data_IF_184959040292
#
_entry.id   IF_184959040292
#
_cell.length_a   1.000
_cell.length_b   1.000
_cell.length_c   1.000
_cell.angle_alpha   90.00
_cell.angle_beta   90.00
_cell.angle_gamma   90.00
#
_symmetry.space_group_name_H-M   'P 1'
#
loop_
_entity.id
_entity.type
_entity.pdbx_description
1 polymer ?
#
# COMPACT_ATOMS: atom_id res chain seq x y z
N UNK A 1 15.16 -0.78 14.61
CA UNK A 1 14.15 0.09 15.51
C UNK A 1 13.88 0.93 14.58
N UNK A 2 12.08 1.08 13.65
CA UNK A 2 12.15 2.22 12.71
C UNK A 2 12.33 3.84 13.48
N UNK A 3 12.51 4.69 12.99
CA UNK A 3 12.57 5.78 13.06
C UNK A 3 10.86 6.16 13.73
N UNK A 4 11.15 7.11 14.68
CA UNK A 4 9.50 7.53 15.14
C UNK A 4 9.00 8.67 13.60
N UNK A 5 7.96 8.22 13.13
CA UNK A 5 7.47 9.00 12.21
C UNK A 5 7.03 10.21 12.77
N UNK A 6 7.29 11.44 11.48
CA UNK A 6 7.74 12.89 11.79
C UNK A 6 5.99 12.99 11.89
N UNK A 7 5.95 14.64 12.97
CA UNK A 7 4.69 14.79 12.76
C UNK A 7 3.99 15.33 11.37
N UNK A 8 3.00 14.47 10.85
CA UNK A 8 2.85 14.70 9.44
C UNK A 8 2.01 16.39 8.95
N UNK A 9 2.57 17.11 9.26
CA UNK A 9 2.00 18.62 8.97
C UNK A 9 1.16 18.51 7.65
N UNK A 10 0.51 18.67 7.55
CA UNK A 10 -0.50 19.10 6.26
C UNK A 10 -0.66 20.08 6.12
N UNK A 11 -0.32 20.79 6.72
CA UNK A 11 -0.68 22.65 6.69
C UNK A 11 0.49 22.57 5.36
N UNK A 12 1.01 22.37 4.76
CA UNK A 12 2.43 22.38 3.91
C UNK A 12 1.80 21.93 2.35
N UNK A 13 0.57 21.15 2.38
CA UNK A 13 0.30 20.92 1.28
C UNK A 13 -0.49 22.35 0.57
N UNK A 14 -0.80 22.17 -1.02
CA UNK A 14 -1.41 23.45 -1.32
C UNK A 14 -3.12 23.00 -1.25
N UNK A 15 -3.69 23.83 -1.87
CA UNK A 15 -5.19 23.79 -1.72
C UNK A 15 -5.40 22.23 -2.49
N UNK A 16 -5.25 22.39 -3.73
CA UNK A 16 -5.44 20.99 -4.57
C UNK A 16 -5.31 19.69 -4.08
N UNK A 17 -4.45 19.03 -3.69
CA UNK A 17 -4.03 18.38 -2.66
C UNK A 17 -4.88 18.31 -1.99
N UNK A 18 -5.43 19.05 -0.63
CA UNK A 18 -6.09 18.92 -0.03
C UNK A 18 -7.25 18.63 -0.20
N UNK A 19 -7.89 19.25 -1.31
CA UNK A 19 -9.20 19.10 -1.82
C UNK A 19 -9.67 17.52 -2.58
N UNK A 20 -8.14 17.09 -2.94
CA UNK A 20 -8.32 15.19 -3.63
C UNK A 20 -8.21 14.32 -2.07
N UNK A 21 -7.92 15.11 -1.00
CA UNK A 21 -8.06 14.26 0.06
C UNK A 21 -9.33 14.45 0.60
N UNK A 22 -9.49 15.29 0.50
CA UNK A 22 -11.11 15.65 1.29
C UNK A 22 -12.40 14.97 0.64
N UNK A 23 -11.94 14.43 -0.68
CA UNK A 23 -12.53 13.98 -1.89
C UNK A 23 -12.92 12.41 -1.65
N UNK A 24 -11.28 12.33 -1.40
CA UNK A 24 -10.88 10.58 -1.04
C UNK A 24 -11.87 10.23 -0.03
N UNK A 25 -11.40 11.20 1.34
CA UNK A 25 -11.83 11.24 2.36
C UNK A 25 -13.60 10.72 2.49
N UNK A 26 -14.45 11.65 1.81
CA UNK A 26 -15.56 11.52 1.70
C UNK A 26 -15.93 9.89 0.72
N UNK A 27 -15.23 10.10 0.22
CA UNK A 27 -15.59 8.27 -0.96
C UNK A 27 -15.20 7.23 0.17
N UNK A 28 -14.38 6.90 1.01
CA UNK A 28 -13.96 6.33 1.69
C UNK A 28 -14.88 5.75 2.46
N UNK A 29 -15.61 7.49 3.27
CA UNK A 29 -16.87 6.86 4.27
C UNK A 29 -18.16 6.82 3.59
N UNK A 30 -18.05 7.16 2.54
CA UNK A 30 -19.59 6.44 1.47
C UNK A 30 -19.27 4.93 1.25
N UNK A 31 -18.21 3.99 0.83
CA UNK A 31 -17.70 2.64 0.95
C UNK A 31 -17.90 2.18 2.13
N UNK A 32 -17.59 2.88 3.27
CA UNK A 32 -18.08 2.08 5.20
C UNK A 32 -19.60 2.30 4.97
N UNK A 33 -20.34 3.63 4.50
CA UNK A 33 -21.67 3.36 4.24
C UNK A 33 -22.73 2.68 3.56
N UNK A 34 -22.12 2.02 2.74
CA UNK A 34 -22.84 1.38 1.25
C UNK A 34 -22.76 -0.39 2.06
N UNK A 35 -21.29 -0.36 2.52
CA UNK A 35 -21.24 -1.61 3.27
C UNK A 35 -21.97 -2.43 4.37
N UNK A 36 -21.58 -0.87 5.63
CA UNK A 36 -22.87 -1.29 6.57
C UNK A 36 -24.14 -1.51 6.60
N UNK A 37 -24.95 -0.66 5.33
CA UNK A 37 -25.94 -1.18 5.55
C UNK A 37 -26.38 -2.40 4.56
N UNK A 38 -25.33 -3.18 4.05
CA UNK A 38 -25.26 -5.06 4.03
C UNK A 38 -25.19 -5.23 5.30
N UNK A 39 -24.77 -5.01 6.38
CA UNK A 39 -23.93 -5.58 7.49
C UNK A 39 -22.85 -5.84 7.29
N UNK A 40 -22.30 -5.64 6.13
CA UNK A 40 -20.64 -6.20 5.70
C UNK A 40 -19.56 -5.11 6.02
N UNK A 41 -18.48 -5.18 5.86
CA UNK A 41 -16.65 -4.53 5.75
C UNK A 41 -15.93 -5.24 4.66
N UNK A 42 -14.82 -4.18 4.80
CA UNK A 42 -14.11 -4.49 3.49
C UNK A 42 -13.31 -5.60 3.69
N UNK A 43 -12.81 -5.81 5.10
CA UNK A 43 -11.84 -7.61 5.16
C UNK A 43 -12.91 -8.28 4.53
N UNK A 44 -13.97 -8.89 5.15
CA UNK A 44 -15.23 -9.34 4.91
C UNK A 44 -15.88 -9.87 3.30
N UNK A 45 -15.39 -8.14 2.54
CA UNK A 45 -16.32 -8.23 1.13
C UNK A 45 -14.72 -8.96 0.61
N UNK A 46 -13.55 -8.30 0.79
CA UNK A 46 -12.74 -9.41 -0.39
C UNK A 46 -12.14 -10.31 0.30
N UNK A 47 -12.49 -11.57 1.10
CA UNK A 47 -12.81 -12.77 1.27
C UNK A 47 -14.32 -13.37 1.21
N UNK A 48 -15.07 -12.56 0.64
CA UNK A 48 -15.97 -13.56 0.43
C UNK A 48 -15.80 -14.14 -1.35
N UNK A 49 -16.76 -15.42 -0.80
CA UNK A 49 -16.80 -16.10 -2.02
C UNK A 49 -15.71 -16.68 -2.17
N UNK A 50 -14.59 -16.61 -1.27
CA UNK A 50 -13.24 -17.51 -1.80
C UNK A 50 -12.75 -19.09 -1.05
N UNK A 51 -14.18 -19.09 -0.59
CA UNK A 51 -13.89 -20.62 0.62
C UNK A 51 -13.03 -20.76 1.60
N UNK A 52 -12.54 -21.68 1.73
CA UNK A 52 -12.06 -21.73 3.23
C UNK A 52 -10.39 -20.47 3.13
N UNK A 53 -9.68 -20.20 4.44
CA UNK A 53 -8.96 -19.46 3.93
C UNK A 53 -8.01 -20.38 5.04
N UNK A 54 -6.81 -19.74 4.32
CA UNK A 54 -5.01 -20.55 4.52
C UNK A 54 -4.59 -19.18 4.66
N UNK A 55 -3.61 -19.66 5.78
CA UNK A 55 -2.78 -18.14 6.11
C UNK A 55 -2.00 -17.89 4.77
N UNK A 56 -1.43 -17.07 4.70
CA UNK A 56 -0.30 -16.60 3.51
C UNK A 56 -0.61 -16.86 2.02
N UNK A 57 -1.86 -17.24 2.00
CA UNK A 57 -2.11 -17.55 0.82
C UNK A 57 -3.16 -15.93 0.18
N UNK A 58 -3.13 -15.40 -1.10
CA UNK A 58 -3.62 -14.41 -1.52
C UNK A 58 -5.01 -14.29 -1.70
N UNK A 59 -5.93 -13.40 -1.10
CA UNK A 59 -7.05 -13.26 -1.40
C UNK A 59 -7.43 -12.33 -2.10
N UNK A 60 -8.38 -12.01 -3.39
CA UNK A 60 -8.74 -13.27 -3.97
C UNK A 60 -7.54 -14.30 -4.62
N UNK A 61 -7.81 -14.65 -5.01
CA UNK A 61 -7.08 -16.34 -5.46
C UNK A 61 -6.04 -15.39 -6.96
N UNK A 62 -6.46 -15.05 -7.27
CA UNK A 62 -5.87 -14.68 -8.66
C UNK A 62 -5.25 -13.59 -8.47
N UNK A 63 -5.51 -12.61 -7.10
CA UNK A 63 -5.66 -11.41 -7.00
C UNK A 63 -6.50 -10.04 -7.95
N UNK A 64 -6.13 -9.23 -7.20
CA UNK A 64 -7.33 -8.02 -7.85
C UNK A 64 -6.31 -7.16 -9.00
N UNK A 65 -6.57 -7.31 -10.20
CA UNK A 65 -5.75 -6.88 -11.10
C UNK A 65 -7.02 -5.98 -12.06
N UNK A 66 -6.21 -4.69 -12.48
CA UNK A 66 -6.86 -3.41 -13.31
C UNK A 66 -6.12 -3.34 -14.78
N UNK A 67 -6.83 -4.01 -15.82
CA UNK A 67 -5.94 -4.02 -17.00
C UNK A 67 -5.52 -2.62 -17.40
N UNK A 68 -6.67 -1.51 -17.18
CA UNK A 68 -6.74 -0.27 -17.83
C UNK A 68 -5.32 0.35 -17.34
N UNK A 69 -5.59 0.69 -15.71
CA UNK A 69 -4.23 0.97 -15.27
C UNK A 69 -3.08 0.46 -14.57
N UNK A 70 -2.91 -1.10 -14.71
CA UNK A 70 -1.96 -1.71 -14.44
C UNK A 70 -1.44 -1.93 -13.01
N UNK A 71 -2.42 -1.73 -12.22
CA UNK A 71 -2.72 -1.38 -10.53
C UNK A 71 -3.51 -3.02 -10.54
N UNK A 72 -2.62 -3.34 -9.07
CA UNK A 72 -3.05 -4.76 -8.51
C UNK A 72 -3.04 -4.53 -7.14
N UNK A 73 -3.70 -5.32 -6.17
CA UNK A 73 -3.30 -5.77 -4.96
C UNK A 73 -4.04 -7.31 -4.69
N UNK A 74 -3.59 -8.08 -3.55
CA UNK A 74 -4.05 -8.91 -2.59
C UNK A 74 -4.12 -8.71 -1.49
N UNK A 75 -5.29 -9.51 -0.34
CA UNK A 75 -4.89 -9.39 0.61
C UNK A 75 -4.78 -10.93 1.07
N UNK A 76 -3.74 -10.94 2.47
CA UNK A 76 -3.48 -12.27 3.11
C UNK A 76 -3.00 -11.81 4.66
N UNK A 77 -3.85 -12.54 5.53
CA UNK A 77 -2.85 -13.06 6.57
C UNK A 77 -2.13 -13.97 7.28
N UNK A 78 -1.03 -13.63 8.25
CA UNK A 78 -0.29 -14.63 9.39
C UNK A 78 -0.43 -14.27 10.35
N UNK A 79 -0.44 -15.57 11.07
CA UNK A 79 -0.85 -15.81 12.73
C UNK A 79 0.28 -14.95 13.56
N UNK A 80 1.62 -13.96 13.32
CA UNK A 80 2.60 -13.70 13.98
C UNK A 80 2.27 -12.61 15.04
N UNK A 81 1.20 -11.71 14.06
CA UNK A 81 0.94 -10.21 14.59
C UNK A 81 -0.05 -10.22 15.62
N UNK A 82 0.06 -10.09 16.86
CA UNK A 82 -0.76 -10.01 18.26
C UNK A 82 -1.92 -8.55 17.84
N UNK A 83 -2.73 -8.66 17.35
CA UNK A 83 -3.47 -7.40 17.09
C UNK A 83 -4.16 -7.19 15.22
N UNK A 84 -3.19 -7.71 14.35
CA UNK A 84 -3.72 -7.65 12.98
C UNK A 84 -4.50 -9.00 12.34
N UNK A 85 -5.69 -8.69 11.84
CA UNK A 85 -6.32 -9.30 11.34
C UNK A 85 -5.47 -9.84 9.94
N UNK A 86 -5.29 -9.21 9.03
CA UNK A 86 -4.37 -9.51 7.85
C UNK A 86 -4.40 -7.87 6.86
N UNK A 87 -3.87 -8.39 6.45
CA UNK A 87 -3.11 -6.99 4.89
C UNK A 87 -3.17 -7.07 3.88
N UNK A 88 -3.52 -5.73 2.91
CA UNK A 88 -3.40 -5.05 1.86
C UNK A 88 -1.91 -5.73 1.32
N UNK A 89 -2.07 -5.91 0.25
CA UNK A 89 -0.35 -5.58 -0.67
C UNK A 89 -0.60 -4.74 -2.02
N UNK A 90 -0.63 -3.71 -2.17
CA UNK A 90 -0.71 -2.72 -3.44
C UNK A 90 0.19 -2.37 -4.19
N UNK A 91 -0.03 -2.65 -5.67
CA UNK A 91 1.80 -2.54 -6.81
C UNK A 91 1.01 -2.31 -8.02
N UNK A 92 1.71 -1.63 -8.71
CA UNK A 92 1.51 -1.31 -10.09
C UNK A 92 2.56 -2.45 -10.90
N UNK A 93 2.00 -2.81 -12.03
CA UNK A 93 2.51 -3.39 -12.78
C UNK A 93 3.53 -2.73 -13.86
N UNK A 94 4.98 -3.01 -14.80
CA UNK A 94 5.81 -2.65 -15.10
C UNK A 94 4.80 -1.41 -16.62
N UNK A 95 3.96 -2.35 -17.49
CA UNK A 95 3.26 -1.65 -18.52
C UNK A 95 2.38 -0.49 -18.47
N UNK A 96 1.72 -0.45 -17.06
CA UNK A 96 1.56 0.92 -16.50
C UNK A 96 2.48 1.92 -16.42
N UNK A 97 3.88 1.73 -16.54
CA UNK A 97 4.90 2.62 -15.63
C UNK A 97 5.02 3.15 -16.93
N UNK A 98 5.77 4.50 -16.96
CA UNK A 98 6.67 5.33 -17.85
C UNK A 98 7.83 4.13 -18.44
N UNK A 99 7.59 4.40 -19.79
CA UNK A 99 8.86 3.29 -20.49
C UNK A 99 9.83 3.59 -20.21
N UNK A 100 10.63 5.00 -19.57
CA UNK A 100 11.69 5.58 -18.90
C UNK A 100 12.20 5.42 -17.33
N UNK A 101 11.40 4.81 -17.01
CA UNK A 101 10.69 4.33 -15.31
C UNK A 101 11.57 2.57 -15.67
N UNK A 102 12.98 2.70 -15.07
CA UNK A 102 13.53 1.53 -14.81
C UNK A 102 13.92 0.95 -13.42
N UNK A 103 13.71 -0.10 -13.46
CA UNK A 103 14.02 -0.62 -11.62
C UNK A 103 15.70 -0.21 -11.67
N UNK A 104 15.94 -0.65 -10.10
CA UNK A 104 17.31 -0.55 -9.58
C UNK A 104 18.01 -1.50 -10.20
N UNK A 105 19.06 -1.23 -10.46
CA UNK A 105 19.90 -2.75 -11.04
C UNK A 105 20.35 -3.65 -10.14
N UNK A 106 20.38 -4.50 -10.46
CA UNK A 106 20.87 -5.79 -9.04
C UNK A 106 21.72 -6.84 -9.57
N UNK A 107 22.79 -6.98 -9.46
CA UNK A 107 24.15 -8.37 -9.79
C UNK A 107 24.11 -9.01 -9.03
N UNK A 108 22.90 -9.59 -7.84
CA UNK A 108 22.79 -11.05 -7.26
C UNK A 108 22.14 -11.64 -8.09
N UNK A 109 22.10 -12.95 -7.23
CA UNK A 109 21.57 -14.44 -7.91
C UNK A 109 20.24 -14.73 -8.22
N UNK A 110 19.28 -13.92 -7.28
CA UNK A 110 17.66 -13.79 -7.32
C UNK A 110 17.51 -13.05 -8.81
N UNK A 111 16.17 -13.75 -9.35
CA UNK A 111 15.82 -13.59 -10.53
C UNK A 111 15.30 -12.18 -10.32
N UNK A 112 15.65 -11.20 -11.14
CA UNK A 112 15.09 -9.76 -11.18
C UNK A 112 13.97 -9.54 -12.13
N UNK A 113 12.56 -9.44 -11.88
CA UNK A 113 11.50 -9.49 -12.56
C UNK A 113 11.08 -8.76 -13.95
N UNK A 114 11.04 -9.05 -14.79
CA UNK A 114 11.40 -7.95 -16.02
C UNK A 114 10.24 -8.17 -16.82
N UNK A 115 9.65 -7.51 -17.52
CA UNK A 115 8.67 -6.68 -18.45
C UNK A 115 6.85 -7.07 -17.82
N UNK A 116 6.09 -7.54 -18.88
CA UNK A 116 4.42 -7.75 -18.62
C UNK A 116 4.52 -8.37 -16.55
N UNK A 117 5.46 -9.30 -16.34
CA UNK A 117 5.65 -9.71 -15.02
C UNK A 117 6.22 -9.22 -13.79
N UNK A 118 6.56 -8.14 -14.19
CA UNK A 118 7.07 -7.16 -13.22
C UNK A 118 6.49 -6.14 -12.56
N UNK A 119 6.80 -5.83 -11.25
CA UNK A 119 5.54 -5.10 -10.45
C UNK A 119 6.33 -4.65 -9.17
N UNK A 120 6.21 -3.27 -8.99
CA UNK A 120 6.30 -2.49 -7.56
C UNK A 120 5.84 -2.61 -7.07
N UNK A 121 6.07 -2.46 -5.65
CA UNK A 121 4.92 -2.40 -4.24
C UNK A 121 4.95 -1.24 -3.91
N UNK A 122 3.56 -0.56 -3.36
CA UNK A 122 3.59 0.66 -3.45
C UNK A 122 3.26 0.99 -1.91
N UNK A 123 2.65 0.11 -1.04
CA UNK A 123 2.42 0.15 0.47
C UNK A 123 1.40 -0.86 0.81
N UNK A 124 1.86 -1.54 1.81
CA UNK A 124 0.87 -2.77 2.67
C UNK A 124 0.09 -1.67 3.63
N UNK A 125 -1.17 -2.06 3.91
CA UNK A 125 -2.64 -1.69 4.36
C UNK A 125 -2.61 -2.83 5.63
N UNK A 126 -2.48 -2.41 7.17
CA UNK A 126 -2.78 -3.55 7.64
C UNK A 126 -4.12 -2.94 8.70
N UNK A 127 -4.88 -4.14 8.98
CA UNK A 127 -6.22 -3.92 8.59
C UNK A 127 -6.51 -4.74 10.42
N UNK A 128 -7.56 -4.03 11.04
CA UNK A 128 -8.01 -4.60 12.77
C UNK A 128 -9.06 -5.89 12.02
N UNK A 129 -9.28 -6.52 12.84
CA UNK A 129 -10.61 -7.66 12.84
C UNK A 129 -11.90 -6.70 12.92
N UNK A 130 -12.17 -5.55 12.72
CA UNK A 130 -13.36 -4.91 12.22
C UNK A 130 -13.50 -4.86 10.68
N UNK A 131 -12.10 -4.73 10.66
CA UNK A 131 -12.11 -4.07 8.75
C UNK A 131 -12.04 -2.68 8.72
N UNK A 132 -10.91 -2.35 9.53
CA UNK A 132 -10.50 -0.86 9.46
C UNK A 132 -9.33 -1.01 9.16
N UNK A 133 -8.71 0.33 8.97
CA UNK A 133 -7.22 0.31 8.42
C UNK A 133 -6.61 0.66 9.74
N UNK A 134 -5.47 0.16 9.88
CA UNK A 134 -4.89 0.79 11.28
C UNK A 134 -3.32 0.94 11.05
N UNK A 135 -2.39 0.77 10.10
CA UNK A 135 -1.02 0.85 10.04
C UNK A 135 -0.81 1.06 8.25
N UNK A 136 -0.29 1.50 7.91
CA UNK A 136 0.43 1.24 6.57
C UNK A 136 2.15 0.95 6.61
N UNK A 137 2.84 0.25 5.99
CA UNK A 137 3.99 -0.43 5.96
C UNK A 137 4.43 -0.59 4.52
N UNK A 138 5.94 -0.58 4.85
CA UNK A 138 6.32 -0.83 3.49
C UNK A 138 7.51 -1.94 3.96
N UNK A 139 7.56 -3.15 3.00
CA UNK A 139 8.27 -4.31 3.15
C UNK A 139 9.56 -4.19 2.10
N UNK A 140 10.95 -4.86 2.49
CA UNK A 140 11.59 -5.43 1.92
C UNK A 140 11.11 -6.27 0.64
N UNK A 141 12.29 -6.42 -0.61
CA UNK A 141 12.07 -7.15 -2.09
C UNK A 141 11.39 -8.83 -1.56
N UNK A 142 12.48 -9.29 -0.59
CA UNK A 142 12.13 -10.60 -0.64
C UNK A 142 10.43 -10.79 -0.33
N UNK A 143 9.88 -10.21 0.14
CA UNK A 143 8.51 -10.45 0.82
C UNK A 143 7.75 -10.48 -0.31
N UNK A 144 7.84 -9.71 -0.81
CA UNK A 144 6.84 -9.44 -2.07
C UNK A 144 7.17 -9.95 -4.02
N UNK A 145 8.85 -10.10 -4.08
CA UNK A 145 9.34 -10.58 -5.13
C UNK A 145 9.31 -9.52 -6.09
N UNK A 146 9.06 -8.31 -5.83
CA UNK A 146 8.63 -7.52 -6.57
C UNK A 146 9.96 -6.95 -7.64
N UNK A 147 10.47 -6.16 -8.58
CA UNK A 147 11.39 -5.25 -9.36
C UNK A 147 11.22 -3.93 -7.98
N UNK A 148 12.43 -3.72 -7.88
CA UNK A 148 12.56 -2.61 -6.73
C UNK A 148 12.89 -1.11 -7.94
N UNK A 149 12.20 -0.28 -7.63
CA UNK A 149 12.37 1.18 -7.68
C UNK A 149 12.79 1.77 -6.85
N UNK A 150 13.20 3.06 -7.16
CA UNK A 150 13.50 3.84 -5.83
C UNK A 150 12.22 4.80 -5.60
N UNK A 151 12.20 5.46 -4.08
CA UNK A 151 10.86 5.55 -3.61
C UNK A 151 10.59 6.93 -4.53
N UNK A 152 11.35 8.11 -5.65
CA UNK A 152 11.25 8.96 -6.13
C UNK A 152 10.44 8.55 -7.27
N UNK A 153 10.67 7.08 -8.02
CA UNK A 153 9.96 7.16 -9.02
C UNK A 153 8.74 5.96 -8.78
N UNK A 154 8.37 5.60 -7.07
CA UNK A 154 7.18 5.26 -7.27
C UNK A 154 6.20 6.18 -6.35
N UNK A 155 6.63 7.09 -6.08
CA UNK A 155 6.33 8.51 -5.73
C UNK A 155 5.28 8.96 -6.78
N UNK A 156 5.99 9.22 -7.81
CA UNK A 156 5.26 9.39 -9.28
C UNK A 156 3.96 8.36 -9.64
N UNK A 157 4.52 7.28 -9.44
CA UNK A 157 3.43 6.36 -9.29
C UNK A 157 2.14 5.88 -8.58
N UNK A 158 2.20 6.80 -7.50
CA UNK A 158 0.89 6.99 -6.85
C UNK A 158 -0.16 7.59 -7.16
N UNK A 159 0.16 8.46 -8.21
CA UNK A 159 -1.22 9.34 -9.02
C UNK A 159 -1.42 8.00 -10.04
N UNK A 160 -0.90 6.80 -10.36
CA UNK A 160 -1.72 5.93 -11.52
C UNK A 160 -2.22 4.68 -10.34
N UNK A 161 -2.22 4.57 -9.24
CA UNK A 161 -2.90 3.29 -9.08
C UNK A 161 -4.39 4.03 -8.50
N UNK A 162 -4.91 2.72 -9.42
CA UNK A 162 -6.79 2.76 -9.81
C UNK A 162 -6.88 1.58 -9.55
N UNK A 163 -7.98 0.91 -8.88
CA UNK A 163 -8.70 -0.02 -9.30
C UNK A 163 -10.60 0.07 -9.08
N UNK A 164 -10.90 0.19 -10.22
CA UNK A 164 -12.60 1.03 -9.98
C UNK A 164 -13.22 -0.08 -10.75
N UNK A 165 -13.19 -1.09 -10.89
CA UNK A 165 -14.16 -2.12 -11.67
C UNK A 165 -14.71 -2.72 -10.49
N UNK A 166 -15.55 -3.72 -10.83
CA UNK A 166 -16.83 -4.15 -9.73
C UNK A 166 -15.99 -5.52 -8.84
N UNK A 167 -15.19 -5.95 -9.18
CA UNK A 167 -14.80 -7.80 -8.94
C UNK A 167 -13.58 -6.72 -7.69
N UNK A 168 -13.56 -8.21 -6.63
CA UNK A 168 -14.64 -8.87 -6.47
C UNK A 168 -15.43 -7.76 -5.49
N UNK A 169 -15.13 -6.90 -5.28
CA UNK A 169 -16.23 -5.76 -4.56
C UNK A 169 -15.64 -4.50 -4.93
N UNK A 170 -16.77 -3.99 -5.46
CA UNK A 170 -16.40 -2.41 -6.12
C UNK A 170 -16.16 -1.72 -5.09
N UNK A 171 -17.03 -1.23 -3.76
CA UNK A 171 -16.31 -0.73 -2.82
C UNK A 171 -15.31 -0.83 -2.10
N UNK A 172 -14.95 -2.26 -2.06
CA UNK A 172 -13.20 -2.13 -1.73
C UNK A 172 -12.64 -2.15 -2.39
N UNK A 173 -12.22 -2.07 -4.03
CA UNK A 173 -11.88 -1.37 -4.82
C UNK A 173 -11.71 0.25 -4.85
N UNK A 174 -12.42 0.66 -5.01
CA UNK A 174 -12.59 2.16 -4.60
C UNK A 174 -12.42 2.42 -3.03
N UNK A 175 -12.23 1.95 -2.24
CA UNK A 175 -11.91 2.31 -1.10
C UNK A 175 -10.38 2.10 -0.85
N UNK A 176 -9.55 0.97 -1.27
CA UNK A 176 -7.98 0.85 -1.22
C UNK A 176 -7.43 2.26 -2.20
N UNK A 177 -8.25 2.16 -3.26
CA UNK A 177 -7.82 3.66 -4.39
C UNK A 177 -7.85 4.34 -3.28
N UNK A 178 -8.98 5.39 -3.29
CA UNK A 178 -8.93 6.43 -2.17
C UNK A 178 -8.18 6.19 -0.64
N UNK A 179 -7.58 5.45 -0.29
CA UNK A 179 -6.69 4.70 0.75
C UNK A 179 -5.78 5.67 0.22
N UNK A 180 -5.12 5.22 -0.54
CA UNK A 180 -4.09 5.93 -1.14
C UNK A 180 -3.97 7.34 -1.27
N UNK A 181 -4.68 7.72 -1.77
CA UNK A 181 -5.09 9.19 -2.02
C UNK A 181 -5.17 10.08 -0.61
N UNK A 182 -6.10 9.41 0.51
CA UNK A 182 -6.47 9.83 1.95
C UNK A 182 -4.87 10.34 2.64
N UNK A 183 -4.16 9.36 2.40
CA UNK A 183 -2.89 9.29 3.35
C UNK A 183 -1.70 8.91 2.74
N UNK A 184 -1.55 10.15 1.46
CA UNK A 184 -0.39 10.09 -0.05
C UNK A 184 1.03 10.78 1.62
N UNK A 185 0.73 11.75 2.52
CA UNK A 185 1.94 12.17 2.70
C UNK A 185 2.48 11.28 3.80
N UNK A 186 2.11 9.95 4.01
CA UNK A 186 2.47 9.19 5.06
C UNK A 186 3.11 8.26 3.86
N UNK A 187 2.53 7.74 2.94
CA UNK A 187 3.05 7.01 1.93
C UNK A 187 4.63 7.39 1.53
N UNK A 188 4.48 8.98 0.81
CA UNK A 188 5.67 9.29 0.57
C UNK A 188 6.87 9.15 1.34
N UNK A 189 6.41 9.42 2.97
CA UNK A 189 7.19 9.21 3.72
C UNK A 189 8.18 8.23 3.94
N UNK A 190 6.75 6.97 3.97
CA UNK A 190 7.62 5.39 4.12
C UNK A 190 8.22 5.29 3.48
N UNK A 191 7.99 5.47 1.71
CA UNK A 191 8.80 5.17 0.62
C UNK A 191 10.15 5.56 0.90
N UNK A 192 10.34 6.94 1.17
CA UNK A 192 11.66 7.59 1.50
C UNK A 192 12.10 6.89 2.35
N UNK A 193 11.83 6.55 4.03
CA UNK A 193 12.18 5.81 4.60
C UNK A 193 12.83 4.36 4.13
N UNK A 194 12.08 3.86 3.71
CA UNK A 194 12.66 2.39 2.88
C UNK A 194 13.66 2.37 2.52
N UNK A 195 13.79 3.59 1.64
CA UNK A 195 14.95 3.80 0.54
C UNK A 195 16.50 3.82 1.78
N UNK A 196 15.89 4.67 2.51
CA UNK A 196 17.01 4.52 3.76
C UNK A 196 17.06 3.92 5.06
N UNK A 197 16.76 3.03 4.98
CA UNK A 197 16.88 1.61 6.04
C UNK A 197 17.18 0.71 5.10
N UNK A 198 16.78 0.46 3.98
CA UNK A 198 17.71 -0.28 2.96
C UNK A 198 19.48 0.29 2.87
N UNK A 199 19.17 1.14 2.71
CA UNK A 199 20.57 1.87 2.32
C UNK A 199 21.60 1.57 3.56
N UNK A 200 21.10 1.68 4.76
CA UNK A 200 21.42 1.76 6.17
C UNK A 200 22.14 0.76 6.11
N UNK A 201 21.06 -0.58 6.48
CA UNK A 201 21.56 -1.99 6.27
C UNK A 201 22.27 -2.58 5.31
N UNK A 202 22.46 -2.13 3.69
CA UNK A 202 23.54 -2.56 2.90
C UNK A 202 24.89 -2.13 3.71
N UNK A 203 25.06 -0.53 4.16
CA UNK A 203 26.22 -0.24 4.66
C UNK A 203 26.72 -1.03 6.12
N UNK A 204 25.53 -1.72 6.67
CA UNK A 204 26.00 -2.74 8.03
C UNK A 204 25.92 -3.70 7.92
N UNK A 205 25.41 -4.47 6.53
CA UNK A 205 25.84 -5.88 6.16
C UNK A 205 26.17 -6.27 4.80
N UNK A 206 27.49 -5.59 4.68
CA UNK A 206 28.48 -5.53 3.42
C UNK A 206 28.61 -6.54 2.58
N UNK A 207 28.36 -7.96 2.94
CA UNK A 207 28.40 -9.30 2.45
C UNK A 207 27.07 -9.42 2.00
N UNK A 208 26.07 -8.77 2.11
CA UNK A 208 25.04 -9.87 2.16
C UNK A 208 24.14 -8.91 1.29
N UNK A 209 23.20 -9.59 0.06
CA UNK A 209 22.54 -9.16 -0.88
C UNK A 209 21.39 -8.38 0.40
N UNK A 210 21.15 -6.98 0.33
CA UNK A 210 20.06 -6.34 1.25
C UNK A 210 19.03 -6.72 0.64
N UNK A 211 18.72 -6.90 -0.57
CA UNK A 211 16.80 -6.94 -1.19
C UNK A 211 16.48 -8.52 -0.87
N UNK A 212 17.71 -9.75 -0.30
CA UNK A 212 17.18 -10.40 0.30
C UNK A 212 17.20 -11.01 1.35
N UNK A 213 17.61 -10.19 2.40
CA UNK A 213 17.84 -10.53 3.92
C UNK A 213 16.78 -10.46 4.44
N UNK A 214 16.50 -12.11 4.82
CA UNK A 214 15.07 -12.58 5.75
C UNK A 214 15.31 -11.90 6.95
N UNK A 215 15.94 -11.14 7.47
CA UNK A 215 15.95 -10.25 8.51
C UNK A 215 15.92 -8.99 8.22
N UNK A 216 15.53 -8.50 7.57
CA UNK A 216 14.78 -7.06 6.73
C UNK A 216 13.45 -7.09 6.31
N UNK A 217 12.34 -7.39 7.13
CA UNK A 217 10.69 -7.97 6.41
C UNK A 217 9.96 -6.44 6.44
N UNK A 218 10.00 -5.75 7.43
CA UNK A 218 9.51 -4.46 7.72
C UNK A 218 10.80 -3.62 7.24
N UNK A 219 10.15 -2.04 6.13
CA UNK A 219 11.47 -1.52 6.21
C UNK A 219 10.95 -0.16 7.00
N UNK A 220 9.84 0.30 6.80
CA UNK A 220 8.79 1.43 7.54
C UNK A 220 7.71 1.10 7.76
N UNK A 221 6.83 1.96 8.90
CA UNK A 221 5.93 1.67 9.36
C UNK A 221 5.15 2.69 9.94
N UNK A 222 3.98 3.41 9.83
CA UNK A 222 3.06 4.05 10.45
C UNK A 222 2.22 4.02 10.96
N UNK A 223 1.40 3.87 12.34
CA UNK A 223 -0.35 4.08 12.42
C UNK A 223 -1.12 4.91 11.84
N UNK A 224 -2.31 4.41 11.33
CA UNK A 224 -3.29 5.41 10.66
C UNK A 224 -4.21 5.52 11.08
N UNK A 225 -5.13 6.77 10.95
CA UNK A 225 -6.52 6.42 11.30
C UNK A 225 -7.37 7.21 10.35
N UNK A 226 -8.03 6.66 9.46
CA UNK A 226 -9.31 7.10 8.66
C UNK A 226 -9.85 8.89 9.37
N UNK A 227 -10.68 8.43 9.99
CA UNK A 227 -11.40 9.69 10.63
C UNK A 227 -10.74 11.02 11.13
N UNK A 228 -9.71 10.60 11.74
CA UNK A 228 -8.81 11.43 12.19
C UNK A 228 -7.97 12.12 11.06
N UNK A 229 -7.68 11.73 10.33
CA UNK A 229 -7.12 12.05 8.61
C UNK A 229 -8.08 13.14 8.23
N UNK A 230 -9.23 12.68 7.88
CA UNK A 230 -10.19 13.35 7.54
C UNK A 230 -10.61 14.58 8.22
N UNK A 231 -10.50 14.24 9.41
CA UNK A 231 -11.22 15.80 10.27
C UNK A 231 -9.74 16.83 9.74
N UNK A 232 -8.58 16.35 10.03
CA UNK A 232 -6.90 17.09 9.77
C UNK A 232 -7.47 17.76 8.62
N UNK A 233 -7.52 17.11 7.50
CA UNK A 233 -8.04 17.98 6.02
C UNK A 233 -8.89 18.75 6.29
N UNK A 234 -10.38 18.04 6.38
CA UNK A 234 -11.43 19.41 6.64
C UNK A 234 -11.01 20.38 7.00
N UNK A 235 -10.48 20.56 8.66
CA UNK A 235 -9.81 21.97 9.21
C UNK A 235 -8.88 22.82 8.36
N UNK A 236 -8.14 22.30 7.78
CA UNK A 236 -7.28 23.15 7.38
C UNK A 236 -8.08 23.58 5.70
N UNK A 237 -9.12 22.78 5.28
CA UNK A 237 -9.64 23.72 4.04
C UNK A 237 -10.82 24.82 4.63
N UNK A 238 -11.05 24.79 5.79
CA UNK A 238 -11.98 25.92 6.24
C UNK A 238 -11.23 27.14 6.52
N UNK A 239 -9.83 26.95 7.45
CA UNK A 239 -8.94 28.20 7.29
C UNK A 239 -8.32 28.68 6.19
#
# INVERSE_FOLDING_TARGET
MFQRPPNFSLADLNRAQLDSMADAGATIMECYRVLRKGGLNIVGEVLRDQGTFYELEHYPKDDVFDPDSHSQYYYHAHRSDAGEHGHFHTFIRQPGMPNDMLPVSHDGDEIWPTGDQALTHLVGVAMDAYGFPVSLFTTNRWVTGEAWYRAADIIELLDRFCIDHAFPSWPVNIWVTHLLVLFRPQIEWLLLERDKVVQQWQQDHSDADVYEDRNLDITSAVAINVEAQIRCVMNLLED
#
